data_IF_128016147838
#
_entry.id   IF_128016147838
#
_cell.length_a   1.000
_cell.length_b   1.000
_cell.length_c   1.000
_cell.angle_alpha   90.00
_cell.angle_beta   90.00
_cell.angle_gamma   90.00
#
_symmetry.space_group_name_H-M   'P 1'
#
loop_
_entity.id
_entity.type
_entity.pdbx_description
1 polymer ?
#
# COMPACT_ATOMS: atom_id res chain seq x y z
N UNK A 1 -36.63 -2.09 6.67
CA UNK A 1 -35.58 -1.54 7.16
C UNK A 1 -35.08 -0.60 5.98
N UNK A 2 -34.89 0.75 5.18
CA UNK A 2 -34.92 0.82 4.15
C UNK A 2 -33.78 1.39 3.93
N UNK A 3 -33.09 0.98 2.51
CA UNK A 3 -31.50 1.40 2.70
C UNK A 3 -30.96 2.67 2.57
N UNK A 4 -31.76 3.61 1.79
CA UNK A 4 -32.03 4.76 2.15
C UNK A 4 -31.23 5.76 3.59
N UNK A 5 -32.46 4.68 4.61
CA UNK A 5 -31.64 5.14 6.15
C UNK A 5 -30.31 5.20 6.52
N UNK A 6 -29.21 3.95 5.52
CA UNK A 6 -28.50 3.69 5.84
C UNK A 6 -27.12 4.63 5.61
N UNK A 7 -27.97 5.14 3.88
CA UNK A 7 -26.79 6.24 3.29
C UNK A 7 -26.90 7.65 4.11
N UNK A 8 -28.28 7.92 4.68
CA UNK A 8 -28.53 9.03 5.12
C UNK A 8 -27.62 9.20 6.60
N UNK A 9 -27.07 7.89 7.10
CA UNK A 9 -26.18 8.20 8.47
C UNK A 9 -25.00 8.01 7.83
N UNK A 10 -24.73 8.09 6.89
CA UNK A 10 -23.03 7.86 6.15
C UNK A 10 -22.65 9.62 5.76
N UNK A 11 -24.42 9.92 5.59
CA UNK A 11 -23.83 11.28 4.91
C UNK A 11 -23.77 12.36 5.51
N UNK A 12 -23.28 11.96 7.59
CA UNK A 12 -23.49 13.32 8.69
C UNK A 12 -21.89 13.81 8.53
N UNK A 13 -22.22 15.05 8.02
CA UNK A 13 -21.49 16.01 7.36
C UNK A 13 -20.38 16.09 8.79
N UNK A 14 -20.46 16.02 10.23
CA UNK A 14 -19.52 16.01 11.11
C UNK A 14 -18.33 15.46 11.16
N UNK A 15 -18.25 13.95 10.24
CA UNK A 15 -16.73 13.84 10.23
C UNK A 15 -15.94 14.33 9.22
N UNK A 16 -16.46 15.23 8.01
CA UNK A 16 -16.26 15.74 7.01
C UNK A 16 -15.92 17.57 7.22
N UNK A 17 -16.52 17.87 8.04
CA UNK A 17 -16.62 19.68 8.13
C UNK A 17 -15.54 20.14 9.37
N UNK A 18 -14.23 19.01 9.69
CA UNK A 18 -13.26 19.40 9.91
C UNK A 18 -12.17 19.55 9.08
N UNK A 19 -11.88 20.81 8.28
CA UNK A 19 -10.58 21.11 7.55
C UNK A 19 -9.82 21.35 8.12
N UNK A 20 -8.39 20.83 8.59
CA UNK A 20 -7.54 20.16 9.20
C UNK A 20 -6.93 20.44 7.66
N UNK A 21 -5.65 20.92 8.02
CA UNK A 21 -4.64 19.81 6.50
C UNK A 21 -4.27 19.17 6.81
N UNK A 22 -4.34 18.46 6.04
CA UNK A 22 -3.86 16.73 5.43
C UNK A 22 -2.70 16.42 6.16
N UNK A 23 -1.71 17.40 6.67
CA UNK A 23 -1.03 17.21 7.56
C UNK A 23 -1.23 17.37 9.01
N UNK A 24 -2.22 17.96 9.51
CA UNK A 24 -2.73 18.34 10.89
C UNK A 24 -3.63 16.96 11.17
N UNK A 25 -4.07 16.49 9.62
CA UNK A 25 -5.17 15.64 10.58
C UNK A 25 -3.93 14.09 10.63
N UNK A 26 -3.03 13.89 9.99
CA UNK A 26 -1.67 13.06 10.74
C UNK A 26 -1.19 13.53 11.91
N UNK A 27 -1.30 14.40 12.29
CA UNK A 27 -0.95 14.64 13.56
C UNK A 27 -1.57 14.60 14.79
N UNK A 28 -2.66 15.26 14.37
CA UNK A 28 -3.94 14.55 15.34
C UNK A 28 -4.32 13.05 15.38
N UNK A 29 -3.65 12.45 14.66
CA UNK A 29 -4.35 11.19 14.94
C UNK A 29 -2.52 10.27 15.74
N UNK A 30 -1.89 11.09 15.14
CA UNK A 30 -0.35 10.88 16.10
C UNK A 30 -0.70 10.96 17.73
N UNK A 31 -1.31 12.61 17.90
CA UNK A 31 -1.79 12.76 19.24
C UNK A 31 -2.91 12.23 19.59
N UNK A 32 -3.87 12.16 19.10
CA UNK A 32 -5.03 10.39 19.61
C UNK A 32 -4.73 9.47 19.73
N UNK A 33 -3.27 8.90 19.61
CA UNK A 33 -2.78 7.46 19.86
C UNK A 33 -2.09 7.88 21.02
N UNK A 34 -1.67 8.76 21.76
CA UNK A 34 -1.31 9.27 22.97
C UNK A 34 -2.37 9.16 23.64
N UNK A 35 -3.31 9.88 23.76
CA UNK A 35 -4.94 10.35 24.71
C UNK A 35 -5.78 9.31 25.58
N UNK A 36 -6.02 7.95 24.82
CA UNK A 36 -6.62 6.96 24.71
C UNK A 36 -6.47 5.59 24.87
N UNK A 37 -5.69 5.22 25.60
CA UNK A 37 -5.80 4.31 26.16
C UNK A 37 -6.95 3.38 26.78
N UNK A 38 -8.18 3.41 26.44
CA UNK A 38 -9.59 2.75 27.03
C UNK A 38 -9.74 2.01 26.16
N UNK A 39 -10.04 0.83 26.91
CA UNK A 39 -10.14 -0.52 27.08
C UNK A 39 -11.21 -0.91 25.98
N UNK A 40 -11.39 -1.55 24.66
CA UNK A 40 -12.77 -1.61 23.86
C UNK A 40 -12.95 -3.27 23.88
N UNK A 41 -13.46 -4.37 24.51
CA UNK A 41 -14.26 -5.26 24.28
C UNK A 41 -14.60 -5.09 23.10
N UNK A 42 -14.26 -7.14 22.43
CA UNK A 42 -14.21 -7.66 21.38
C UNK A 42 -16.38 -8.04 21.27
N UNK A 43 -16.55 -7.49 19.93
CA UNK A 43 -18.05 -7.89 19.91
C UNK A 43 -17.73 -8.15 18.12
N UNK A 44 -17.89 -9.28 18.31
CA UNK A 44 -17.78 -10.30 16.75
C UNK A 44 -19.52 -10.11 16.53
N UNK A 45 -19.65 -10.31 14.78
CA UNK A 45 -20.67 -10.96 14.32
C UNK A 45 -20.47 -10.11 12.62
N UNK A 46 -19.82 -11.04 11.92
CA UNK A 46 -20.39 -12.33 10.94
C UNK A 46 -20.55 -12.50 9.42
N UNK A 47 -20.06 -13.31 8.74
CA UNK A 47 -20.47 -13.72 7.65
C UNK A 47 -20.34 -12.73 6.45
N UNK A 48 -19.41 -13.14 5.69
CA UNK A 48 -19.63 -13.41 3.83
C UNK A 48 -19.15 -14.49 3.62
N UNK A 49 -19.87 -16.00 3.45
CA UNK A 49 -19.71 -17.13 2.60
C UNK A 49 -18.71 -18.00 2.90
N UNK A 50 -19.08 -19.29 3.62
CA UNK A 50 -18.51 -20.57 4.02
C UNK A 50 -18.94 -21.29 2.93
N UNK A 51 -17.95 -21.99 2.16
CA UNK A 51 -18.36 -23.30 1.43
C UNK A 51 -17.37 -24.31 2.44
N UNK A 52 -18.05 -25.67 2.37
CA UNK A 52 -18.23 -25.87 3.54
C UNK A 52 -16.35 -26.87 3.57
N UNK A 53 -15.87 -27.09 5.01
CA UNK A 53 -14.71 -27.95 5.50
C UNK A 53 -14.83 -27.87 7.35
N UNK A 54 -15.01 -29.70 7.36
CA UNK A 54 -15.70 -29.63 8.92
C UNK A 54 -14.93 -29.24 9.67
N UNK A 55 -15.29 -28.34 10.67
CA UNK A 55 -14.86 -27.94 11.75
C UNK A 55 -14.66 -28.38 12.62
N UNK A 56 -13.16 -29.41 13.80
CA UNK A 56 -13.09 -29.35 14.91
C UNK A 56 -13.18 -27.88 15.43
N UNK A 57 -13.90 -28.19 16.55
CA UNK A 57 -13.83 -26.68 17.85
C UNK A 57 -12.56 -26.93 18.67
N UNK A 58 -11.92 -25.95 18.24
CA UNK A 58 -10.82 -25.88 19.59
C UNK A 58 -11.29 -24.32 19.24
N UNK A 59 -12.04 -23.53 20.71
CA UNK A 59 -11.84 -22.61 21.21
C UNK A 59 -10.56 -22.07 22.08
N UNK A 60 -9.75 -21.36 21.48
CA UNK A 60 -8.86 -20.60 22.03
C UNK A 60 -8.85 -19.05 21.95
N UNK A 61 -9.36 -18.20 22.42
CA UNK A 61 -9.27 -17.17 21.97
C UNK A 61 -7.64 -16.11 21.67
N UNK A 62 -7.80 -16.41 20.16
CA UNK A 62 -6.12 -15.82 20.11
C UNK A 62 -6.12 -14.22 19.83
N UNK A 63 -6.65 -13.53 21.11
CA UNK A 63 -5.80 -12.14 21.03
C UNK A 63 -4.67 -11.94 20.88
N UNK A 64 -3.69 -12.95 20.58
CA UNK A 64 -1.82 -12.75 20.05
C UNK A 64 -1.87 -12.76 18.51
N UNK A 65 -2.64 -13.73 18.16
CA UNK A 65 -2.60 -13.82 16.72
C UNK A 65 -3.08 -12.43 15.43
N UNK A 66 -4.49 -11.76 16.25
CA UNK A 66 -4.75 -10.79 15.29
C UNK A 66 -3.67 -9.12 15.63
N UNK A 67 -3.05 -9.34 16.91
CA UNK A 67 -1.97 -8.15 17.35
C UNK A 67 -1.22 -8.70 16.14
N UNK A 68 -0.45 -9.85 16.45
CA UNK A 68 1.09 -10.00 15.71
C UNK A 68 0.51 -9.97 13.76
N UNK A 69 -0.77 -10.18 13.78
CA UNK A 69 -0.36 -9.68 12.06
C UNK A 69 -1.00 -8.37 11.67
N UNK A 70 -1.45 -7.45 12.79
CA UNK A 70 -1.68 -5.77 12.46
C UNK A 70 -0.53 -5.26 12.37
N UNK A 71 0.40 -5.97 13.89
CA UNK A 71 1.97 -5.44 14.05
C UNK A 71 2.77 -5.32 12.50
N UNK A 72 2.37 -6.66 11.77
CA UNK A 72 3.55 -7.35 11.41
C UNK A 72 3.14 -6.87 9.58
N UNK A 73 1.74 -6.59 9.28
CA UNK A 73 1.32 -5.82 8.22
C UNK A 73 1.89 -4.36 8.43
N UNK A 74 1.94 -3.56 9.48
CA UNK A 74 2.40 -2.23 9.42
C UNK A 74 4.63 -2.25 9.75
N UNK A 75 4.36 -3.18 10.16
CA UNK A 75 6.12 -3.28 10.05
C UNK A 75 6.80 -3.81 8.48
N UNK A 76 6.02 -4.13 7.58
CA UNK A 76 5.99 -4.70 6.19
C UNK A 76 5.77 -3.43 5.38
N UNK A 77 4.67 -2.56 5.81
CA UNK A 77 4.74 -1.37 5.42
C UNK A 77 5.92 -0.43 5.90
N UNK A 78 6.32 -0.75 6.73
CA UNK A 78 7.40 0.19 6.76
C UNK A 78 8.51 0.03 6.32
N UNK A 79 9.05 -1.57 6.00
CA UNK A 79 10.27 -1.61 5.00
C UNK A 79 10.18 -1.35 3.56
N UNK A 80 8.86 -1.17 3.17
CA UNK A 80 7.73 -0.14 1.82
C UNK A 80 8.29 1.04 1.44
N UNK A 81 7.87 1.75 2.62
CA UNK A 81 8.15 3.47 2.52
C UNK A 81 9.95 3.58 2.93
N UNK A 82 10.33 2.89 3.56
CA UNK A 82 11.97 2.93 3.92
C UNK A 82 12.58 2.90 2.27
N UNK A 83 12.43 1.68 1.47
CA UNK A 83 12.90 1.48 0.52
C UNK A 83 12.47 2.41 -0.71
N UNK A 84 11.21 3.15 -0.97
CA UNK A 84 10.66 4.28 -1.63
C UNK A 84 11.47 5.78 -1.00
N UNK A 85 11.22 6.32 0.06
CA UNK A 85 11.96 7.03 1.07
C UNK A 85 13.64 7.24 0.26
N UNK A 86 14.02 6.22 0.49
CA UNK A 86 15.72 6.42 0.16
C UNK A 86 15.98 6.17 -1.23
N UNK A 87 14.70 5.66 -2.16
CA UNK A 87 15.47 5.13 -3.54
C UNK A 87 15.03 6.85 -3.99
N UNK A 88 14.10 7.78 -3.66
CA UNK A 88 13.53 8.96 -4.13
C UNK A 88 14.74 9.88 -3.92
N UNK A 89 14.78 10.23 -2.24
CA UNK A 89 16.35 11.07 -1.83
C UNK A 89 16.97 10.64 -2.84
N UNK A 90 17.78 9.61 -3.03
CA UNK A 90 19.42 9.37 -3.52
C UNK A 90 19.05 9.45 -5.26
N UNK A 91 17.74 9.18 -5.68
CA UNK A 91 17.40 10.30 -7.43
C UNK A 91 17.68 11.47 -7.36
N UNK A 92 16.51 12.19 -6.50
CA UNK A 92 17.09 13.52 -6.04
C UNK A 92 18.27 14.48 -6.04
N UNK A 93 19.01 13.20 -5.02
CA UNK A 93 20.09 13.53 -4.84
C UNK A 93 21.42 13.18 -6.01
N UNK A 94 21.18 12.51 -6.71
CA UNK A 94 21.51 12.47 -8.13
C UNK A 94 21.99 13.05 -9.36
N UNK A 95 23.10 13.93 -9.33
CA UNK A 95 23.28 15.48 -10.04
C UNK A 95 22.80 14.42 -11.50
N UNK A 96 22.11 15.31 -12.45
CA UNK A 96 21.75 15.17 -13.74
C UNK A 96 20.72 14.01 -14.22
N UNK A 97 21.00 12.99 -13.31
CA UNK A 97 19.64 11.65 -12.80
C UNK A 97 18.34 12.30 -13.71
N UNK A 98 17.71 13.10 -13.04
CA UNK A 98 16.32 13.45 -13.21
C UNK A 98 15.91 14.86 -14.23
N UNK A 99 15.22 15.01 -15.08
CA UNK A 99 15.08 15.96 -15.59
C UNK A 99 14.50 17.13 -15.04
N UNK A 100 14.78 18.14 -15.67
CA UNK A 100 14.63 19.18 -14.52
C UNK A 100 12.23 19.56 -14.49
N UNK A 101 12.19 19.01 -15.46
CA UNK A 101 10.21 18.85 -15.44
C UNK A 101 9.71 17.80 -14.41
N UNK A 102 10.50 16.87 -14.76
CA UNK A 102 9.92 15.86 -13.69
C UNK A 102 10.32 16.18 -12.45
N UNK A 103 11.14 16.28 -11.77
CA UNK A 103 11.95 16.74 -10.21
C UNK A 103 11.21 17.08 -9.28
N UNK A 104 10.13 17.75 -9.85
CA UNK A 104 8.75 18.61 -8.87
C UNK A 104 7.90 17.32 -8.86
N UNK A 105 7.66 15.95 -9.52
CA UNK A 105 6.54 15.50 -8.85
C UNK A 105 7.50 14.17 -7.95
N UNK A 106 8.88 13.99 -8.37
CA UNK A 106 9.95 12.97 -7.60
C UNK A 106 9.83 13.86 -5.99
N UNK A 107 10.20 15.21 -5.93
CA UNK A 107 10.27 16.01 -4.64
C UNK A 107 9.00 15.71 -4.27
N UNK A 108 7.67 15.61 -4.58
CA UNK A 108 6.62 15.79 -3.85
C UNK A 108 6.22 13.99 -3.58
N UNK A 109 6.54 13.11 -4.47
CA UNK A 109 6.95 11.40 -4.15
C UNK A 109 7.62 11.43 -2.41
N UNK A 110 9.13 12.00 -2.93
CA UNK A 110 9.52 11.62 -1.52
C UNK A 110 8.88 12.17 -0.33
N UNK A 111 8.34 13.72 -0.65
CA UNK A 111 7.89 14.60 0.72
C UNK A 111 7.01 13.36 1.26
N UNK A 112 5.72 12.73 0.46
CA UNK A 112 5.52 11.67 0.99
C UNK A 112 5.61 10.49 1.51
N UNK A 113 6.72 9.64 0.96
CA UNK A 113 7.10 8.85 1.64
C UNK A 113 7.86 8.92 3.00
N UNK A 114 8.74 10.07 2.92
CA UNK A 114 9.55 10.80 4.44
C UNK A 114 8.26 10.60 6.01
N UNK A 115 6.39 11.25 5.05
CA UNK A 115 5.53 11.55 6.26
C UNK A 115 4.65 10.04 6.18
N UNK A 116 5.01 9.08 5.12
CA UNK A 116 4.29 7.53 5.65
C UNK A 116 5.89 6.99 6.52
N UNK A 117 6.31 7.32 6.16
CA UNK A 117 8.47 6.47 7.35
C UNK A 117 7.63 6.73 8.70
N UNK A 118 7.52 8.43 8.82
CA UNK A 118 7.18 9.05 9.87
C UNK A 118 5.90 8.71 10.94
N UNK A 119 4.51 8.66 10.20
CA UNK A 119 3.19 7.94 10.60
C UNK A 119 3.58 6.72 10.90
N UNK A 120 4.32 5.67 10.25
CA UNK A 120 3.95 4.20 10.06
C UNK A 120 5.00 4.01 11.37
N UNK A 121 6.21 4.67 11.84
CA UNK A 121 7.02 4.63 13.08
C UNK A 121 6.03 5.06 14.02
N UNK A 122 5.23 6.12 13.98
CA UNK A 122 4.43 6.49 15.06
C UNK A 122 3.28 5.54 15.61
N UNK A 123 2.85 4.94 14.50
CA UNK A 123 1.44 3.68 14.91
C UNK A 123 1.84 2.77 15.23
N UNK A 124 3.34 2.39 14.80
CA UNK A 124 3.97 0.63 15.29
C UNK A 124 4.37 1.29 17.08
N UNK A 125 5.12 2.12 17.33
CA UNK A 125 5.43 3.01 18.75
C UNK A 125 3.99 2.79 19.79
N UNK A 126 2.98 3.28 19.13
CA UNK A 126 1.48 3.22 20.10
C UNK A 126 0.81 2.19 20.35
N UNK A 127 1.49 1.01 19.46
CA UNK A 127 0.79 -0.05 19.94
C UNK A 127 1.55 -0.88 21.09
N UNK A 128 2.67 -0.30 21.37
CA UNK A 128 3.51 -1.02 22.08
C UNK A 128 4.88 -1.75 21.39
N UNK A 129 5.11 -1.33 19.96
CA UNK A 129 6.17 -2.65 19.22
C UNK A 129 7.25 -1.74 18.85
N UNK A 130 8.66 -1.90 18.66
CA UNK A 130 9.48 -1.32 18.33
C UNK A 130 9.38 -1.24 16.97
N UNK A 131 9.54 0.13 16.09
CA UNK A 131 9.71 0.13 14.36
C UNK A 131 10.54 -0.77 14.33
N UNK A 132 10.69 -1.26 13.36
CA UNK A 132 12.00 -1.62 12.31
C UNK A 132 13.12 -1.21 11.92
N UNK A 133 14.41 -1.21 12.28
CA UNK A 133 15.36 -0.16 11.86
C UNK A 133 15.49 -0.41 10.17
N UNK A 134 15.75 0.70 9.40
CA UNK A 134 15.71 1.14 8.26
C UNK A 134 17.20 0.09 7.36
N UNK A 135 16.81 -1.13 6.72
CA UNK A 135 17.81 -1.84 6.62
C UNK A 135 18.73 -1.28 5.45
N UNK A 136 19.58 -2.00 4.99
CA UNK A 136 20.64 -1.16 4.09
C UNK A 136 20.21 -1.50 2.62
N UNK A 137 20.01 -0.90 1.43
CA UNK A 137 19.10 -0.71 0.39
C UNK A 137 20.92 -0.82 -0.87
N UNK A 138 20.25 -2.11 -1.92
CA UNK A 138 21.13 -2.23 -2.56
C UNK A 138 20.08 -2.19 -4.16
N UNK A 139 19.27 -0.79 -4.40
CA UNK A 139 19.11 -0.75 -5.79
C UNK A 139 19.60 -1.06 -7.41
N UNK A 140 20.45 -1.53 -7.53
CA UNK A 140 21.47 -2.59 -8.52
C UNK A 140 20.51 -4.16 -8.15
N UNK A 141 19.40 -4.38 -7.11
CA UNK A 141 19.85 -5.80 -7.08
C UNK A 141 20.02 -6.84 -7.27
N UNK A 142 21.92 -7.02 -6.92
CA UNK A 142 22.78 -7.44 -7.48
C UNK A 142 23.45 -6.93 -8.98
N UNK A 143 23.41 -5.88 -9.37
CA UNK A 143 23.63 -5.49 -10.82
C UNK A 143 22.78 -5.70 -11.52
N UNK A 144 21.53 -6.28 -11.68
CA UNK A 144 20.56 -6.25 -12.31
C UNK A 144 19.83 -4.86 -13.26
N UNK A 145 19.89 -3.88 -12.17
CA UNK A 145 19.55 -2.07 -12.20
C UNK A 145 20.67 -1.26 -12.70
N UNK A 146 21.26 -0.26 -13.15
CA UNK A 146 21.82 0.82 -12.52
C UNK A 146 20.62 2.34 -12.37
N UNK A 147 19.90 2.36 -11.80
CA UNK A 147 19.21 3.68 -11.29
C UNK A 147 19.29 4.77 -11.21
N UNK A 148 20.70 4.90 -10.80
CA UNK A 148 21.27 6.37 -10.51
C UNK A 148 22.06 7.04 -11.36
N UNK A 149 22.04 6.33 -12.50
CA UNK A 149 22.78 6.65 -13.59
C UNK A 149 22.33 6.76 -14.93
N UNK A 150 21.07 5.84 -14.75
CA UNK A 150 20.37 5.56 -16.02
C UNK A 150 18.77 6.56 -16.10
N UNK A 151 18.32 7.23 -16.32
CA UNK A 151 16.59 7.78 -15.94
C UNK A 151 15.55 6.85 -16.11
N UNK A 152 16.12 5.81 -17.44
CA UNK A 152 15.32 5.65 -17.77
C UNK A 152 14.65 4.05 -16.68
N UNK A 153 16.22 3.44 -16.17
CA UNK A 153 15.79 2.42 -15.18
C UNK A 153 15.65 2.70 -14.19
N UNK A 154 15.89 4.20 -13.41
CA UNK A 154 15.56 5.13 -12.73
C UNK A 154 13.64 4.83 -12.60
N UNK A 155 13.44 5.65 -13.75
CA UNK A 155 11.42 5.30 -14.06
C UNK A 155 11.06 3.97 -13.73
N UNK A 156 11.71 2.84 -14.74
CA UNK A 156 11.33 1.59 -14.15
C UNK A 156 10.99 1.06 -12.96
N UNK A 157 12.14 1.16 -12.32
CA UNK A 157 12.23 0.74 -10.50
C UNK A 157 11.30 1.75 -9.73
N UNK A 158 11.19 2.94 -10.68
CA UNK A 158 10.15 3.80 -9.36
C UNK A 158 8.93 3.22 -9.63
N UNK A 159 8.88 2.96 -11.09
CA UNK A 159 7.37 2.12 -11.49
C UNK A 159 7.19 1.03 -10.37
N UNK A 160 8.22 0.68 -10.62
CA UNK A 160 8.22 -0.91 -9.60
C UNK A 160 7.89 -1.31 -8.04
N UNK A 161 8.41 -0.26 -7.16
CA UNK A 161 8.05 -0.23 -5.90
C UNK A 161 6.69 0.51 -5.94
N UNK A 162 6.25 1.85 -6.68
CA UNK A 162 5.01 2.26 -6.34
C UNK A 162 3.63 0.92 -6.59
N UNK A 163 3.86 0.42 -7.77
CA UNK A 163 3.35 -0.74 -8.18
C UNK A 163 3.37 -1.80 -6.79
N UNK A 164 4.39 -2.11 -6.29
CA UNK A 164 4.41 -2.88 -5.12
C UNK A 164 4.06 -2.28 -4.20
N UNK A 165 4.12 -1.14 -3.47
CA UNK A 165 3.68 -0.03 -2.33
C UNK A 165 2.03 -0.33 -2.34
N UNK A 166 1.23 0.31 -3.93
CA UNK A 166 0.08 0.24 -3.86
C UNK A 166 -0.32 -1.20 -3.40
N UNK A 167 -0.10 -2.53 -3.88
CA UNK A 167 -0.65 -3.74 -4.05
C UNK A 167 -0.81 -4.41 -2.63
N UNK A 168 0.67 -3.97 -1.96
CA UNK A 168 0.89 -4.36 -0.87
C UNK A 168 0.07 -3.92 0.42
N UNK A 169 -0.43 -2.84 0.05
CA UNK A 169 -1.40 -1.91 1.46
C UNK A 169 -2.92 -2.22 1.34
N UNK A 170 -3.15 -2.97 -0.06
CA UNK A 170 -4.26 -3.08 -0.40
C UNK A 170 -4.74 -4.95 0.36
N UNK A 171 -3.47 -5.61 -0.06
CA UNK A 171 -3.46 -7.35 0.65
C UNK A 171 -3.53 -7.08 2.02
N UNK A 172 -2.67 -5.95 2.76
CA UNK A 172 -2.52 -5.89 3.97
C UNK A 172 -3.95 -5.60 4.73
N UNK A 173 -4.49 -4.82 4.19
CA UNK A 173 -5.93 -4.15 4.64
C UNK A 173 -6.81 -4.74 5.65
N UNK A 174 -6.55 -6.28 5.28
CA UNK A 174 -7.46 -7.36 5.98
C UNK A 174 -6.79 -7.35 7.43
N UNK A 175 -5.76 -7.69 7.82
CA UNK A 175 -5.04 -7.75 8.62
C UNK A 175 -4.90 -6.34 9.62
N UNK A 176 -4.50 -5.24 9.22
CA UNK A 176 -5.27 -3.87 9.93
C UNK A 176 -6.46 -3.64 10.49
N UNK A 177 -7.71 -4.47 10.12
CA UNK A 177 -9.11 -3.77 9.76
C UNK A 177 -9.40 -4.15 10.81
N UNK A 178 -9.57 -4.89 12.47
CA UNK A 178 -9.71 -4.70 13.69
C UNK A 178 -9.10 -3.71 14.27
N UNK A 179 -8.71 -2.55 13.83
CA UNK A 179 -8.21 -1.23 14.43
C UNK A 179 -8.51 0.29 13.10
N UNK A 180 -9.68 0.11 13.74
CA UNK A 180 -10.32 1.29 12.62
C UNK A 180 -9.77 2.63 12.11
N UNK A 181 -8.81 2.96 13.25
CA UNK A 181 -8.10 4.25 13.21
C UNK A 181 -6.73 4.03 12.15
N UNK A 182 -5.93 2.70 12.42
CA UNK A 182 -4.78 2.36 11.69
C UNK A 182 -5.72 1.84 10.14
N UNK A 183 -6.64 1.21 10.28
CA UNK A 183 -7.23 1.02 9.01
C UNK A 183 -7.48 2.32 7.95
N UNK A 184 -8.19 2.98 8.64
CA UNK A 184 -8.94 4.48 7.86
C UNK A 184 -6.80 4.94 7.08
N UNK A 185 -6.09 5.27 8.09
CA UNK A 185 -4.70 5.64 7.72
C UNK A 185 -4.22 5.09 6.65
N UNK A 186 -3.82 3.30 6.75
CA UNK A 186 -3.61 2.79 5.45
C UNK A 186 -4.42 2.99 3.95
N UNK A 187 -5.99 3.11 4.03
CA UNK A 187 -6.67 2.94 3.06
C UNK A 187 -6.47 4.73 2.75
N UNK A 188 -6.09 5.51 3.30
CA UNK A 188 -5.38 6.89 2.82
C UNK A 188 -3.94 7.18 2.27
N UNK A 189 -2.95 6.00 2.52
CA UNK A 189 -2.12 5.93 1.94
C UNK A 189 -2.18 5.18 0.64
N UNK A 190 -2.81 4.14 0.79
CA UNK A 190 -3.03 3.15 -0.54
C UNK A 190 -3.44 4.17 -1.45
N UNK A 191 -4.25 5.34 -1.24
CA UNK A 191 -5.05 6.28 -2.32
C UNK A 191 -3.82 7.01 -3.03
N UNK A 192 -3.13 7.55 -1.92
CA UNK A 192 -1.77 8.17 -2.29
C UNK A 192 -0.63 7.40 -3.26
N UNK A 193 -0.32 6.07 -2.84
CA UNK A 193 0.54 5.40 -3.66
C UNK A 193 -0.43 5.01 -4.83
N UNK A 194 -1.81 4.70 -5.20
CA UNK A 194 -2.21 4.09 -6.37
C UNK A 194 -2.26 5.80 -7.63
N UNK A 195 -2.16 6.91 -6.91
CA UNK A 195 -1.74 8.59 -7.59
C UNK A 195 -0.47 8.52 -7.78
N UNK A 196 0.69 7.51 -6.96
CA UNK A 196 2.01 8.20 -7.67
C UNK A 196 2.34 6.62 -8.50
N UNK A 197 2.14 5.63 -8.62
CA UNK A 197 1.86 4.59 -9.19
C UNK A 197 1.27 5.07 -10.96
N UNK A 198 -0.04 5.60 -10.75
CA UNK A 198 -0.48 6.21 -11.79
C UNK A 198 0.01 7.40 -12.66
N UNK A 199 1.16 8.41 -11.91
CA UNK A 199 1.74 9.47 -11.94
C UNK A 199 2.86 8.62 -12.57
N UNK A 200 3.84 7.97 -12.04
CA UNK A 200 4.95 7.26 -12.99
C UNK A 200 4.67 6.20 -14.20
N UNK A 201 3.40 5.99 -13.94
CA UNK A 201 3.33 4.94 -15.09
C UNK A 201 3.02 6.10 -16.46
N UNK A 202 1.86 7.43 -16.44
CA UNK A 202 2.27 7.57 -17.47
C UNK A 202 3.18 9.39 -17.83
N UNK A 203 4.27 9.18 -16.40
CA UNK A 203 5.33 9.53 -16.79
C UNK A 203 6.45 8.31 -17.88
N UNK A 204 6.13 7.64 -18.26
CA UNK A 204 6.39 6.62 -18.60
C UNK A 204 5.92 6.09 -19.97
N UNK A 205 4.85 7.08 -20.32
CA UNK A 205 3.74 6.87 -21.45
C UNK A 205 3.02 5.79 -21.88
N UNK A 206 2.98 4.89 -20.28
CA UNK A 206 1.84 4.16 -20.32
C UNK A 206 0.73 4.37 -20.23
N UNK A 207 -0.37 3.34 -19.74
CA UNK A 207 -1.72 3.97 -19.03
C UNK A 207 -1.43 4.74 -17.66
N UNK A 208 -2.75 4.96 -16.48
CA UNK A 208 -2.51 4.78 -15.30
C UNK A 208 -2.56 3.89 -14.45
N UNK A 209 -3.31 2.60 -15.35
CA UNK A 209 -3.51 1.44 -14.62
C UNK A 209 -2.81 0.09 -15.59
N UNK A 210 -2.74 -0.95 -14.99
CA UNK A 210 -2.27 -1.94 -15.49
C UNK A 210 -3.38 -2.93 -16.37
N UNK A 211 -2.90 -3.50 -17.36
CA UNK A 211 -3.53 -4.54 -17.98
C UNK A 211 -3.19 -5.81 -18.40
N UNK A 212 -3.86 -7.30 -17.97
CA UNK A 212 -3.32 -8.67 -18.74
C UNK A 212 -1.76 -8.49 -18.17
N UNK A 213 -1.42 -8.21 -16.46
CA UNK A 213 -0.13 -7.96 -15.83
C UNK A 213 0.81 -7.61 -17.32
N UNK A 214 0.83 -6.47 -17.94
CA UNK A 214 1.49 -5.62 -18.51
C UNK A 214 1.74 -4.27 -18.03
N UNK A 215 2.60 -4.55 -16.95
CA UNK A 215 3.53 -2.97 -16.73
C UNK A 215 3.83 -2.05 -17.36
N UNK A 216 3.99 -2.50 -18.86
CA UNK A 216 4.38 -1.33 -19.84
C UNK A 216 6.01 -1.43 -20.21
N UNK A 217 6.23 -2.45 -20.72
CA UNK A 217 7.61 -2.09 -21.35
C UNK A 217 8.98 -2.65 -19.88
N UNK A 218 8.50 -3.35 -18.71
CA UNK A 218 9.00 -4.07 -18.12
C UNK A 218 10.18 -4.75 -17.68
N UNK A 219 10.86 -5.03 -17.41
CA UNK A 219 12.27 -6.05 -17.52
C UNK A 219 11.64 -7.65 -17.14
N UNK A 220 12.02 -8.29 -16.90
CA UNK A 220 11.74 -9.73 -16.48
C UNK A 220 11.52 -9.62 -15.22
N UNK A 221 12.90 -9.33 -14.39
CA UNK A 221 13.14 -8.85 -12.96
C UNK A 221 12.02 -8.33 -12.31
N UNK A 222 11.10 -7.52 -12.74
CA UNK A 222 10.07 -7.15 -12.15
C UNK A 222 9.06 -7.92 -12.32
N UNK A 223 8.66 -9.05 -13.43
CA UNK A 223 7.37 -9.72 -13.55
C UNK A 223 6.80 -9.91 -11.84
N UNK A 224 7.13 -10.11 -11.16
CA UNK A 224 6.51 -10.22 -9.56
C UNK A 224 5.57 -9.19 -9.20
N UNK A 225 6.36 -7.84 -9.90
CA UNK A 225 5.15 -7.15 -9.48
C UNK A 225 4.07 -7.16 -9.86
N UNK A 226 3.84 -8.05 -10.98
CA UNK A 226 2.52 -8.09 -12.06
C UNK A 226 1.99 -9.05 -11.96
N UNK A 227 2.13 -9.90 -11.06
CA UNK A 227 1.71 -11.29 -10.89
C UNK A 227 0.24 -11.19 -10.23
N UNK A 228 -0.77 -11.48 -10.89
CA UNK A 228 -2.49 -11.80 -10.57
C UNK A 228 -2.76 -10.66 -11.52
N UNK A 229 -2.52 -9.65 -11.62
CA UNK A 229 -3.20 -8.34 -12.67
C UNK A 229 -3.92 -8.92 -13.75
N UNK A 230 -3.58 -9.95 -14.18
CA UNK A 230 -4.25 -10.48 -15.45
C UNK A 230 -5.25 -11.39 -15.27
N UNK A 231 -5.86 -11.11 -13.61
CA UNK A 231 -7.42 -11.92 -13.23
C UNK A 231 -8.05 -10.61 -13.47
N UNK A 232 -9.28 -11.71 -14.16
CA UNK A 232 -10.96 -10.94 -14.52
C UNK A 232 -12.21 -11.41 -14.14
N UNK A 233 -11.87 -12.55 -12.84
CA UNK A 233 -12.72 -12.79 -11.89
C UNK A 233 -12.78 -12.16 -10.47
N UNK A 234 -13.74 -11.29 -10.11
CA UNK A 234 -13.67 -10.29 -8.95
C UNK A 234 -14.95 -11.16 -8.43
N UNK A 235 -14.46 -11.83 -7.11
CA UNK A 235 -15.84 -12.50 -6.23
C UNK A 235 -16.76 -13.28 -6.95
N UNK A 236 -16.15 -13.82 -8.33
CA UNK A 236 -17.18 -14.40 -9.02
C UNK A 236 -17.60 -14.60 -9.86
N UNK A 237 -17.20 -13.13 -10.15
CA UNK A 237 -17.96 -12.07 -11.56
C UNK A 237 -16.81 -12.13 -12.63
N UNK A 238 -17.01 -12.37 -13.89
CA UNK A 238 -16.17 -12.22 -14.58
C UNK A 238 -16.17 -10.53 -15.58
N UNK A 239 -15.46 -9.56 -15.39
CA UNK A 239 -15.52 -8.64 -15.96
C UNK A 239 -14.91 -8.65 -17.35
N UNK A 240 -14.32 -9.36 -17.65
CA UNK A 240 -13.97 -9.49 -19.31
C UNK A 240 -15.04 -9.53 -20.42
N UNK A 241 -16.21 -10.25 -19.70
CA UNK A 241 -17.53 -9.92 -20.29
C UNK A 241 -18.49 -9.29 -21.01
N UNK A 242 -17.97 -8.33 -20.69
CA UNK A 242 -18.56 -6.93 -21.38
C UNK A 242 -17.73 -5.87 -21.99
N UNK A 243 -16.33 -5.93 -21.33
CA UNK A 243 -15.37 -5.13 -21.88
C UNK A 243 -14.23 -5.82 -22.48
N UNK A 244 -14.00 -7.35 -22.68
CA UNK A 244 -13.24 -7.78 -23.11
C UNK A 244 -11.56 -7.59 -21.52
N UNK A 245 -10.67 -8.75 -21.96
CA UNK A 245 -10.10 -8.94 -21.09
C UNK A 245 -9.09 -8.23 -20.11
N UNK A 246 -8.54 -7.38 -21.31
CA UNK A 246 -7.77 -5.39 -21.06
C UNK A 246 -8.68 -4.93 -19.87
N UNK A 247 -9.41 -4.44 -20.39
CA UNK A 247 -10.58 -3.84 -19.59
C UNK A 247 -11.06 -4.42 -18.43
N UNK A 248 -11.21 -5.64 -18.24
CA UNK A 248 -11.57 -6.59 -17.48
C UNK A 248 -11.08 -6.38 -16.41
N UNK A 249 -9.37 -7.00 -16.57
CA UNK A 249 -8.46 -7.23 -15.64
C UNK A 249 -8.02 -5.55 -15.17
N UNK A 250 -8.15 -4.29 -15.72
CA UNK A 250 -8.26 -3.27 -15.40
C UNK A 250 -8.95 -2.53 -14.40
N UNK A 251 -10.27 -3.76 -14.53
CA UNK A 251 -11.43 -2.80 -13.64
C UNK A 251 -11.48 -3.21 -11.96
N UNK A 252 -9.92 -3.43 -11.90
CA UNK A 252 -9.92 -3.88 -10.27
C UNK A 252 -8.13 -3.99 -10.14
N UNK A 253 -7.92 -3.24 -9.01
CA UNK A 253 -5.99 -3.20 -8.59
C UNK A 253 -6.46 -4.45 -8.11
N UNK A 254 -5.30 -5.23 -8.33
CA UNK A 254 -4.73 -6.75 -7.51
C UNK A 254 -4.33 -6.77 -6.25
N UNK A 255 -4.23 -7.59 -5.15
CA UNK A 255 -3.41 -7.22 -4.24
C UNK A 255 -1.97 -8.27 -3.92
N UNK A 256 -0.90 -7.89 -3.44
CA UNK A 256 0.48 -8.87 -3.60
C UNK A 256 0.09 -9.51 -1.90
N UNK A 257 0.19 -10.15 -1.89
CA UNK A 257 0.48 -11.21 -0.09
C UNK A 257 1.36 -10.47 0.33
N UNK A 258 1.54 -10.24 1.70
CA UNK A 258 2.55 -9.82 2.72
C UNK A 258 4.09 -10.42 2.20
N UNK A 259 3.79 -11.66 2.01
CA UNK A 259 5.03 -12.53 1.22
C UNK A 259 5.86 -12.13 0.03
N UNK A 260 4.85 -11.94 -0.66
CA UNK A 260 5.12 -11.49 -1.89
C UNK A 260 5.55 -10.05 -1.49
N UNK A 261 5.03 -9.74 -1.34
CA UNK A 261 5.78 -7.97 -1.31
C UNK A 261 6.86 -8.02 -0.35
N UNK A 262 7.14 -8.52 0.91
CA UNK A 262 8.24 -9.09 1.39
C UNK A 262 9.89 -9.41 0.29
N UNK A 263 9.28 -10.38 -0.58
CA UNK A 263 9.89 -11.44 -1.55
C UNK A 263 10.14 -10.01 -2.52
N UNK A 264 9.88 -9.52 -3.06
CA UNK A 264 10.00 -8.36 -4.05
C UNK A 264 11.17 -6.99 -3.48
N UNK A 265 10.47 -6.82 -2.11
CA UNK A 265 11.52 -5.65 -1.26
C UNK A 265 12.56 -6.59 -0.72
N UNK A 266 13.13 -7.64 -0.55
CA UNK A 266 13.73 -8.44 -0.03
C UNK A 266 15.04 -8.71 -1.45
N UNK A 267 14.38 -8.07 -2.82
CA UNK A 267 15.78 -7.83 -3.94
C UNK A 267 16.59 -6.86 -3.65
N UNK A 268 15.98 -5.75 -2.75
CA UNK A 268 16.91 -4.90 -2.56
C UNK A 268 17.71 -4.69 -1.22
N UNK A 269 17.08 -5.27 -0.62
CA UNK A 269 18.04 -5.42 0.85
C UNK A 269 19.46 -6.28 0.75
N UNK A 270 20.51 -5.17 1.20
CA UNK A 270 22.02 -5.53 1.70
C UNK A 270 22.24 -6.25 2.65
#
# INVERSE_FOLDING_TARGET
>A
MNLLNILDKLSDDQFFTKMTSRSEGLLDIANFGRKTAIASIPLGLGSFMATDAKAATTTVASTSSAASALTDALQLALVLEYLEDEYYRTGLASTGLIPTADRVVFQQISKHETAHVAFLKAAISSLGTTPGAKPKFDFTAGGNFQPFTDYKTFMILAQAFEDTGVRAYKGQAGNVASNKAILQAALQIHSVEARHASQVRRMRMNKGWIELKDGGNMPAATDAVYAGEENVIQAGYNTSTKFGAAAGSASFDETLSGSDSAAIAGLFIA
#
